data_IF_653730859634
#
_entry.id   IF_653730859634
#
_cell.length_a   1.000
_cell.length_b   1.000
_cell.length_c   1.000
_cell.angle_alpha   90.00
_cell.angle_beta   90.00
_cell.angle_gamma   90.00
#
_symmetry.space_group_name_H-M   'P 1'
#
loop_
_entity.id
_entity.type
_entity.pdbx_description
1 polymer ?
#
# COMPACT_ATOMS: atom_id res chain seq x y z
N UNK A 1 11.84 20.74 22.35
CA UNK A 1 12.56 19.62 21.94
C UNK A 1 11.40 18.63 21.48
N UNK A 2 10.77 18.50 19.87
CA UNK A 2 9.90 18.23 19.04
C UNK A 2 10.33 16.61 19.17
N UNK A 3 9.68 16.04 19.79
CA UNK A 3 9.60 14.48 19.88
C UNK A 3 8.89 14.41 17.89
N UNK A 4 10.22 13.76 17.54
CA UNK A 4 9.87 13.52 16.22
C UNK A 4 9.20 12.13 16.06
N UNK A 5 8.25 12.13 16.40
CA UNK A 5 7.43 10.17 16.61
C UNK A 5 7.68 9.69 14.87
N UNK A 6 8.66 8.70 14.81
CA UNK A 6 9.02 8.11 13.90
C UNK A 6 7.84 7.46 13.83
N UNK A 7 6.93 7.98 12.74
CA UNK A 7 5.52 7.51 11.96
C UNK A 7 6.21 6.10 11.59
N UNK A 8 5.84 5.02 11.64
CA UNK A 8 6.49 3.79 10.73
C UNK A 8 5.74 4.06 9.36
N UNK A 9 6.96 3.52 8.54
CA UNK A 9 6.42 4.21 7.24
C UNK A 9 6.33 2.83 6.55
N UNK A 10 5.24 2.29 5.90
CA UNK A 10 4.86 0.67 5.24
C UNK A 10 4.92 1.07 3.64
N UNK A 11 5.81 0.41 3.02
CA UNK A 11 5.63 0.24 1.29
C UNK A 11 5.21 -0.72 0.92
N UNK A 12 3.96 -0.04 -0.19
CA UNK A 12 3.20 -1.44 -0.78
C UNK A 12 3.48 -1.10 -2.07
N UNK A 13 3.47 -2.91 -2.59
CA UNK A 13 3.72 -2.65 -3.80
C UNK A 13 2.48 -3.17 -4.29
N UNK A 14 1.80 -1.97 -5.24
CA UNK A 14 0.28 -2.41 -5.69
C UNK A 14 0.37 -3.36 -7.22
N UNK A 15 -0.41 -4.23 -6.71
CA UNK A 15 -0.88 -4.92 -8.43
C UNK A 15 -1.99 -5.08 -8.67
N UNK A 16 -2.59 -5.33 -9.74
CA UNK A 16 -3.74 -5.31 -10.21
C UNK A 16 -4.27 -6.64 -10.21
N UNK A 17 -5.71 -6.86 -10.49
CA UNK A 17 -6.18 -8.62 -9.93
C UNK A 17 -5.46 -9.46 -11.35
N UNK A 18 -5.26 -8.95 -12.22
CA UNK A 18 -4.36 -9.79 -13.20
C UNK A 18 -2.90 -10.21 -12.94
N UNK A 19 -2.36 -9.22 -11.90
CA UNK A 19 -1.31 -9.45 -11.09
C UNK A 19 0.01 -9.23 -11.66
N UNK A 20 -0.69 -7.94 -12.57
CA UNK A 20 0.49 -6.81 -12.90
C UNK A 20 0.61 -5.60 -11.89
N UNK A 21 1.74 -5.24 -11.85
CA UNK A 21 2.86 -4.75 -11.13
C UNK A 21 1.90 -3.11 -11.68
N UNK A 22 1.13 -2.46 -11.16
CA UNK A 22 0.52 -1.00 -11.06
C UNK A 22 1.23 -0.05 -10.86
N UNK A 23 2.31 -0.16 -9.49
CA UNK A 23 3.09 0.42 -8.91
C UNK A 23 3.78 0.72 -7.45
N UNK A 24 3.93 1.42 -6.68
CA UNK A 24 4.32 1.29 -5.46
C UNK A 24 4.38 2.74 -4.61
N UNK A 25 3.54 2.47 -3.30
CA UNK A 25 3.41 3.77 -2.63
C UNK A 25 3.84 3.58 -1.05
N UNK A 26 4.18 4.75 -0.74
CA UNK A 26 5.07 4.59 1.31
C UNK A 26 3.44 5.33 1.57
N UNK A 27 3.13 4.62 2.84
CA UNK A 27 2.06 5.04 3.11
C UNK A 27 2.17 4.91 4.83
N UNK A 28 1.67 5.59 5.74
CA UNK A 28 1.73 5.49 7.35
C UNK A 28 0.93 4.82 7.68
N UNK A 29 -0.28 4.28 7.13
CA UNK A 29 -1.29 3.39 7.60
C UNK A 29 -1.16 1.87 6.93
N UNK A 30 -1.56 1.19 7.55
CA UNK A 30 -1.44 -0.30 7.36
C UNK A 30 -2.40 -1.02 5.91
N UNK A 31 -2.41 -1.83 4.98
CA UNK A 31 -2.91 -1.92 4.19
C UNK A 31 -4.12 -2.96 4.28
N UNK A 32 -5.60 -2.84 4.49
CA UNK A 32 -6.79 -3.53 4.94
C UNK A 32 -7.34 -3.80 3.41
N UNK A 33 -8.02 -5.24 3.73
CA UNK A 33 -8.68 -5.94 2.88
C UNK A 33 -10.29 -4.86 3.12
N UNK A 34 -10.53 -4.68 1.20
CA UNK A 34 -11.82 -3.58 1.51
C UNK A 34 -11.33 -2.14 1.69
N UNK A 35 -10.49 -1.79 2.20
CA UNK A 35 -9.82 -0.52 2.13
C UNK A 35 -10.15 -0.20 1.02
N UNK A 36 -10.61 1.34 0.65
CA UNK A 36 -10.19 2.17 -0.75
C UNK A 36 -9.49 3.47 -0.28
N UNK A 37 -8.79 3.64 -1.48
CA UNK A 37 -7.68 4.92 -1.32
C UNK A 37 -7.77 5.18 -2.72
N UNK A 38 -7.22 6.95 -2.50
CA UNK A 38 -7.18 7.18 -4.19
C UNK A 38 -5.29 7.47 -4.17
N UNK A 39 -5.51 7.88 -5.19
CA UNK A 39 -3.94 7.59 -5.79
C UNK A 39 -3.64 8.32 -7.24
N UNK A 40 -4.16 9.48 -7.11
CA UNK A 40 -4.15 10.93 -8.15
C UNK A 40 -3.00 10.52 -9.56
N UNK A 41 -2.05 10.01 -8.95
CA UNK A 41 -0.99 9.74 -10.32
C UNK A 41 -1.02 8.56 -11.12
N UNK A 42 -2.05 7.55 -10.86
CA UNK A 42 -2.02 6.22 -11.49
C UNK A 42 -3.30 5.97 -11.26
N UNK A 43 -4.45 5.83 -10.66
CA UNK A 43 -5.85 6.02 -10.12
C UNK A 43 -6.66 7.08 -9.67
N UNK A 44 -7.93 7.50 -9.63
CA UNK A 44 -8.41 8.12 -8.69
C UNK A 44 -9.17 7.45 -7.72
N UNK A 45 -9.45 6.23 -7.63
CA UNK A 45 -9.51 5.23 -6.73
C UNK A 45 -9.18 3.89 -6.84
N UNK A 46 -8.82 2.79 -6.08
CA UNK A 46 -8.80 1.72 -5.89
C UNK A 46 -9.21 1.17 -4.73
N UNK A 47 -9.86 0.24 -4.84
CA UNK A 47 -10.07 -1.08 -3.34
C UNK A 47 -8.73 -1.98 -3.20
N UNK A 48 -8.62 -2.50 -2.01
CA UNK A 48 -7.98 -3.43 -1.79
C UNK A 48 -8.42 -4.82 -1.95
N UNK A 49 -8.37 -5.11 -2.43
CA UNK A 49 -8.95 -6.97 -2.57
C UNK A 49 -8.10 -7.99 -1.72
N UNK A 50 -6.67 -7.92 -1.74
CA UNK A 50 -6.19 -8.62 -0.85
C UNK A 50 -4.93 -8.36 -0.59
N UNK A 51 -4.18 -8.45 0.93
CA UNK A 51 -2.75 -7.74 1.02
C UNK A 51 -2.03 -9.27 1.93
N UNK A 52 -0.83 -8.89 0.83
CA UNK A 52 0.50 -10.01 1.79
C UNK A 52 1.25 -9.36 2.47
N UNK A 53 1.82 -9.51 3.15
CA UNK A 53 2.52 -9.50 3.95
C UNK A 53 4.15 -9.53 3.67
N UNK A 54 5.09 -9.21 2.59
CA UNK A 54 6.38 -9.86 2.43
C UNK A 54 7.04 -9.68 3.46
N UNK A 55 8.60 -10.57 3.49
CA UNK A 55 9.05 -10.95 4.45
C UNK A 55 9.83 -9.39 5.04
N UNK A 56 9.57 -9.26 6.35
CA UNK A 56 10.06 -8.25 6.54
C UNK A 56 11.47 -8.00 7.12
N UNK A 57 12.13 -7.34 6.14
CA UNK A 57 13.75 -6.30 6.75
C UNK A 57 13.60 -5.92 7.76
N UNK A 58 14.58 -6.06 8.20
CA UNK A 58 15.17 -5.13 9.21
C UNK A 58 14.85 -3.68 10.07
N UNK A 59 14.61 -3.29 8.89
CA UNK A 59 14.40 -1.86 8.77
C UNK A 59 13.24 -0.96 8.11
N UNK A 60 11.79 -1.71 7.54
CA UNK A 60 10.69 -1.72 6.92
C UNK A 60 10.13 -2.93 6.66
N UNK A 61 8.95 -2.80 6.97
CA UNK A 61 7.57 -3.82 6.93
C UNK A 61 7.13 -3.40 5.35
N UNK A 62 6.79 -4.28 4.20
CA UNK A 62 6.42 -4.77 3.18
C UNK A 62 5.43 -5.48 2.53
N UNK A 63 4.29 -4.60 1.96
CA UNK A 63 3.01 -5.40 1.51
C UNK A 63 3.21 -5.51 0.04
N UNK A 64 2.51 -6.73 -0.55
CA UNK A 64 1.72 -6.77 -2.04
C UNK A 64 0.10 -6.57 -1.49
N UNK A 65 -0.05 -5.62 -1.92
CA UNK A 65 -1.50 -4.81 -1.90
C UNK A 65 -2.05 -5.48 -3.44
N UNK A 66 -2.81 -5.80 -3.72
CA UNK A 66 -3.85 -6.74 -4.67
C UNK A 66 -4.87 -5.29 -4.87
N UNK A 67 -5.22 -4.92 -5.55
CA UNK A 67 -6.18 -3.98 -5.68
C UNK A 67 -6.73 -4.02 -7.08
N UNK A 68 -8.23 -3.36 -7.04
CA UNK A 68 -9.23 -3.05 -7.93
C UNK A 68 -9.49 -2.08 -8.57
N UNK A 69 -9.41 -1.29 -9.14
CA UNK A 69 -9.11 0.11 -10.23
C UNK A 69 -10.73 0.31 -10.22
N UNK A 70 -11.53 1.48 -9.73
CA UNK A 70 -12.53 1.51 -9.50
C UNK A 70 -13.26 2.72 -10.08
N UNK A 71 -12.17 3.88 -10.58
CA UNK A 71 -12.31 4.67 -11.16
C UNK A 71 -10.06 4.97 -11.21
#
# INVERSE_FOLDING_TARGET
MTSQTCLPTFTWFLVDEDGRPVGQIRRSELPEASMTFEEESRFEEAEIVEVVELRPSCSMRRFRVIIKIIR
#
